data_IF_986456122199
#
_entry.id   IF_986456122199
#
_cell.length_a   1.000
_cell.length_b   1.000
_cell.length_c   1.000
_cell.angle_alpha   90.00
_cell.angle_beta   90.00
_cell.angle_gamma   90.00
#
_symmetry.space_group_name_H-M   'P 1'
#
loop_
_entity.id
_entity.type
_entity.pdbx_description
1 polymer ?
#
# COMPACT_ATOMS: atom_id res chain seq x y z
N UNK A 1 20.90 15.04 28.78
CA UNK A 1 20.41 14.91 26.88
C UNK A 1 19.03 14.33 26.77
N UNK A 2 18.06 15.08 26.11
CA UNK A 2 16.75 14.31 26.27
C UNK A 2 16.22 14.19 24.64
N UNK A 3 16.44 12.68 24.25
CA UNK A 3 15.28 12.46 23.26
C UNK A 3 14.36 13.08 22.36
N UNK A 4 14.16 13.63 21.08
CA UNK A 4 13.12 14.26 21.02
C UNK A 4 12.12 13.50 20.21
N UNK A 5 10.71 13.99 21.18
CA UNK A 5 9.30 13.56 20.48
C UNK A 5 8.82 14.53 20.25
N UNK A 6 8.30 13.94 18.64
CA UNK A 6 7.11 14.85 18.04
C UNK A 6 6.24 15.18 18.83
N UNK A 7 5.54 16.37 18.73
CA UNK A 7 4.56 16.90 19.27
C UNK A 7 3.12 16.78 18.33
N UNK A 8 1.61 16.43 18.71
CA UNK A 8 1.10 16.38 17.33
C UNK A 8 0.52 17.44 16.61
N UNK A 9 0.78 19.25 17.19
CA UNK A 9 1.08 20.49 16.55
C UNK A 9 2.11 20.50 15.47
N UNK A 10 3.28 19.61 15.84
CA UNK A 10 4.06 19.60 14.76
C UNK A 10 4.16 18.41 13.63
N UNK A 11 3.23 17.69 13.68
CA UNK A 11 2.79 16.88 12.41
C UNK A 11 2.59 17.06 11.75
N UNK A 12 2.96 17.36 10.24
CA UNK A 12 2.90 17.79 8.87
C UNK A 12 2.18 16.36 8.04
N UNK A 13 1.54 16.26 7.52
CA UNK A 13 0.88 15.16 7.17
C UNK A 13 1.03 15.97 5.25
N UNK A 14 1.97 15.29 4.67
CA UNK A 14 1.73 15.70 2.92
C UNK A 14 1.20 14.59 2.47
N UNK A 15 0.67 14.68 1.47
CA UNK A 15 -0.63 13.96 0.45
C UNK A 15 1.09 13.68 -0.79
N UNK A 16 0.74 11.87 -1.16
CA UNK A 16 1.87 11.55 -2.13
C UNK A 16 0.87 10.54 -2.89
N UNK A 17 1.48 10.88 -4.02
CA UNK A 17 1.05 9.93 -5.25
C UNK A 17 1.23 8.68 -5.72
N UNK A 18 1.17 7.73 -5.54
CA UNK A 18 2.35 6.44 -6.59
C UNK A 18 1.38 6.02 -7.45
N UNK A 19 1.81 6.01 -8.39
CA UNK A 19 1.39 5.20 -10.10
C UNK A 19 1.89 3.76 -9.84
N UNK A 20 1.00 2.54 -9.42
CA UNK A 20 1.14 1.19 -9.93
C UNK A 20 1.51 0.28 -10.84
N UNK A 21 1.71 1.21 -11.99
CA UNK A 21 1.34 0.38 -13.01
C UNK A 21 2.77 -0.17 -13.38
N UNK A 22 2.41 -1.69 -13.40
CA UNK A 22 3.94 -2.44 -13.41
C UNK A 22 5.03 -2.99 -12.48
N UNK A 23 4.56 -2.18 -11.49
CA UNK A 23 5.18 -2.14 -10.57
C UNK A 23 4.98 -3.80 -9.67
N UNK A 24 5.83 -4.34 -9.17
CA UNK A 24 5.75 -5.82 -8.14
C UNK A 24 4.99 -5.05 -6.67
N UNK A 25 4.31 -5.91 -6.43
CA UNK A 25 3.09 -5.29 -4.88
C UNK A 25 3.89 -5.70 -3.88
N UNK A 26 4.63 -6.75 -3.91
CA UNK A 26 5.46 -6.33 -2.16
C UNK A 26 6.39 -5.68 -2.30
N UNK A 27 7.28 -4.99 -3.43
CA UNK A 27 7.73 -4.14 -3.05
C UNK A 27 7.43 -2.53 -3.01
N UNK A 28 6.32 -2.18 -3.83
CA UNK A 28 5.39 -1.02 -3.56
C UNK A 28 4.76 -0.70 -2.53
N UNK A 29 4.44 -2.30 -1.67
CA UNK A 29 3.25 -2.40 -0.45
C UNK A 29 4.62 -1.68 0.71
N UNK A 30 5.91 -2.17 0.70
CA UNK A 30 7.04 -1.91 1.35
C UNK A 30 6.87 -0.42 1.24
N UNK A 31 7.20 0.06 0.50
CA UNK A 31 7.45 1.21 0.56
C UNK A 31 6.31 2.33 0.86
N UNK A 32 5.76 1.65 0.83
CA UNK A 32 3.65 2.30 1.15
C UNK A 32 3.70 2.58 2.80
N UNK A 33 3.98 1.43 3.25
CA UNK A 33 4.39 0.56 4.54
C UNK A 33 5.02 2.18 5.46
N UNK A 34 6.46 2.10 4.82
CA UNK A 34 7.43 3.25 5.21
C UNK A 34 6.58 4.59 5.21
N UNK A 35 6.32 4.93 4.29
CA UNK A 35 5.48 6.06 4.60
C UNK A 35 4.36 6.44 5.00
N UNK A 36 3.08 5.77 5.08
CA UNK A 36 2.15 6.15 6.30
C UNK A 36 2.71 5.68 7.69
N UNK A 37 3.89 5.06 7.81
CA UNK A 37 4.45 4.70 9.34
C UNK A 37 5.62 6.47 9.42
N UNK A 38 5.48 6.97 8.08
CA UNK A 38 6.58 8.25 8.80
C UNK A 38 7.59 7.64 8.75
N UNK A 39 7.92 6.61 8.92
CA UNK A 39 9.72 6.26 9.01
C UNK A 39 10.83 7.04 7.97
N UNK A 40 10.25 7.51 7.01
CA UNK A 40 11.10 8.29 6.04
C UNK A 40 11.69 9.98 6.69
N UNK A 41 10.61 10.14 7.34
CA UNK A 41 11.31 11.47 8.11
C UNK A 41 12.22 11.13 9.40
N UNK A 42 13.34 12.37 9.62
CA UNK A 42 14.04 11.97 11.18
C UNK A 42 13.27 12.45 12.15
N UNK A 43 12.03 13.25 12.45
CA UNK A 43 11.04 13.38 13.36
C UNK A 43 9.98 12.08 13.84
N UNK A 44 10.37 11.11 13.03
CA UNK A 44 9.34 9.25 13.18
C UNK A 44 9.15 9.27 15.29
N UNK A 45 8.40 9.31 15.48
CA UNK A 45 7.99 9.13 17.07
C UNK A 45 6.82 7.88 16.95
N UNK A 46 7.35 6.58 17.31
CA UNK A 46 6.97 5.20 17.41
C UNK A 46 5.12 5.26 17.88
N UNK A 47 4.53 6.27 18.78
CA UNK A 47 3.40 6.03 19.48
C UNK A 47 2.66 7.21 18.87
N UNK A 48 2.74 7.59 17.68
CA UNK A 48 2.51 9.16 17.22
C UNK A 48 2.11 8.43 15.58
N UNK A 49 1.00 8.91 14.74
CA UNK A 49 0.74 8.82 13.26
C UNK A 49 1.48 10.21 12.97
N UNK A 50 2.72 9.84 12.83
CA UNK A 50 3.76 11.18 11.85
C UNK A 50 3.54 11.17 10.33
N UNK A 51 3.13 10.06 9.75
CA UNK A 51 2.96 9.22 8.38
C UNK A 51 2.59 10.24 7.16
N UNK A 52 2.71 10.38 6.37
CA UNK A 52 1.56 10.89 5.02
C UNK A 52 0.64 9.96 4.30
N UNK A 53 -0.33 10.72 3.93
CA UNK A 53 -1.43 10.50 3.13
C UNK A 53 -1.24 9.79 1.55
N UNK A 54 -1.14 8.71 1.57
CA UNK A 54 -0.86 7.99 0.42
C UNK A 54 -1.61 7.46 -0.60
N UNK A 55 -1.64 8.00 -1.46
CA UNK A 55 -3.28 7.84 -3.16
C UNK A 55 -2.34 6.49 -3.87
N UNK A 56 -2.95 5.47 -4.43
CA UNK A 56 -1.99 4.43 -4.95
C UNK A 56 -3.40 4.56 -6.45
N UNK A 57 -2.46 4.82 -7.11
CA UNK A 57 -3.36 4.69 -9.09
C UNK A 57 -2.57 3.74 -9.33
N UNK A 58 -3.63 3.26 -10.52
CA UNK A 58 -3.40 1.93 -11.30
C UNK A 58 -3.19 0.17 -10.46
N UNK A 59 -4.02 0.22 -9.35
CA UNK A 59 -3.69 -1.07 -8.46
C UNK A 59 -4.33 -2.03 -9.00
N UNK A 60 -4.83 -1.74 -10.24
CA UNK A 60 -5.54 -2.95 -11.54
C UNK A 60 -4.13 -3.57 -12.28
N UNK A 61 -3.25 -3.02 -12.48
CA UNK A 61 -1.94 -3.10 -13.25
C UNK A 61 -0.91 -3.37 -12.65
N UNK A 62 -0.87 -3.75 -11.64
CA UNK A 62 0.05 -4.01 -10.44
C UNK A 62 0.57 -5.82 -10.82
N UNK A 63 1.79 -6.04 -11.05
CA UNK A 63 2.68 -7.24 -10.91
C UNK A 63 2.66 -8.39 -9.93
N UNK A 64 2.23 -9.48 -10.44
CA UNK A 64 3.17 -10.37 -9.36
C UNK A 64 3.83 -11.22 -9.71
N UNK A 65 4.60 -11.56 -9.20
CA UNK A 65 5.72 -12.66 -10.03
C UNK A 65 5.51 -13.78 -9.71
N UNK A 66 5.96 -14.75 -10.75
CA UNK A 66 5.98 -15.91 -10.90
C UNK A 66 4.69 -16.88 -10.94
N UNK A 67 4.03 -17.92 -10.96
CA UNK A 67 2.85 -18.41 -10.61
C UNK A 67 1.91 -18.07 -9.59
N UNK A 68 2.75 -16.63 -8.60
CA UNK A 68 1.86 -16.33 -7.65
C UNK A 68 0.15 -15.54 -8.11
N UNK A 69 -0.14 -15.44 -9.47
CA UNK A 69 -1.34 -14.98 -9.81
C UNK A 69 -2.29 -16.07 -9.77
N UNK A 70 -1.92 -17.52 -9.95
CA UNK A 70 -2.51 -18.78 -10.07
C UNK A 70 -2.91 -19.28 -8.42
N UNK A 71 -1.49 -19.75 -7.73
CA UNK A 71 -0.82 -20.08 -6.70
C UNK A 71 -1.15 -19.53 -5.56
N UNK A 72 -1.19 -17.81 -5.63
CA UNK A 72 -1.78 -17.46 -4.14
C UNK A 72 -3.22 -17.29 -4.01
N UNK A 73 -3.40 -18.07 -2.64
CA UNK A 73 -4.17 -18.17 -2.10
C UNK A 73 -4.88 -16.83 -1.40
N UNK A 74 -5.96 -16.15 -1.01
CA UNK A 74 -6.79 -15.51 0.17
C UNK A 74 -7.72 -16.46 0.61
N UNK A 75 -7.80 -15.95 1.73
CA UNK A 75 -8.59 -16.92 2.44
C UNK A 75 -9.30 -15.70 3.52
N UNK A 76 -10.48 -16.35 3.60
CA UNK A 76 -11.03 -15.61 4.50
C UNK A 76 -12.41 -16.53 5.25
N UNK A 77 -12.68 -16.32 6.97
CA UNK A 77 -13.49 -17.33 7.18
C UNK A 77 -15.00 -16.21 7.60
N UNK A 78 -16.64 -16.68 7.58
CA UNK A 78 -17.65 -15.87 7.23
C UNK A 78 -17.78 -15.94 9.34
N UNK A 79 -17.16 -17.16 10.08
CA UNK A 79 -17.79 -17.22 10.77
C UNK A 79 -18.74 -18.78 11.39
N UNK A 80 -18.80 -19.10 10.66
CA UNK A 80 -19.55 -20.49 10.74
C UNK A 80 -19.25 -21.42 10.60
N UNK A 81 -19.40 -22.63 11.08
CA UNK A 81 -18.95 -24.27 10.70
C UNK A 81 -18.74 -24.34 9.15
N UNK A 82 -17.79 -24.97 8.53
CA UNK A 82 -17.39 -24.46 7.31
C UNK A 82 -16.78 -23.40 6.61
N UNK A 83 -17.37 -22.21 7.08
CA UNK A 83 -17.16 -20.91 6.79
C UNK A 83 -16.01 -20.22 6.14
N UNK A 84 -15.11 -21.29 5.59
CA UNK A 84 -13.73 -20.96 4.99
C UNK A 84 -14.05 -20.60 3.29
N UNK A 85 -14.02 -19.36 3.18
CA UNK A 85 -13.93 -18.94 1.79
C UNK A 85 -12.48 -18.31 1.10
N UNK A 86 -12.17 -19.00 -0.24
CA UNK A 86 -11.08 -18.88 -0.88
C UNK A 86 -11.24 -18.29 -2.24
N UNK A 87 -9.75 -17.33 -2.50
CA UNK A 87 -9.77 -16.42 -3.84
C UNK A 87 -8.97 -16.45 -3.95
N UNK A 88 -7.96 -16.98 -5.47
CA UNK A 88 -6.87 -16.69 -5.67
C UNK A 88 -6.81 -15.25 -6.28
N UNK A 89 -5.38 -14.74 -6.32
CA UNK A 89 -4.61 -13.41 -6.29
C UNK A 89 -5.15 -13.27 -8.09
N UNK A 90 -5.63 -14.04 -9.16
CA UNK A 90 -6.14 -14.03 -10.18
C UNK A 90 -7.71 -13.46 -10.11
N UNK A 91 -8.29 -14.26 -9.59
CA UNK A 91 -9.42 -13.97 -9.36
C UNK A 91 -10.04 -12.73 -8.88
N UNK A 92 -9.23 -12.41 -7.80
CA UNK A 92 -9.51 -10.71 -7.11
C UNK A 92 -8.57 -10.19 -8.32
N UNK A 93 -8.16 -9.97 -8.64
CA UNK A 93 -7.11 -9.16 -10.11
C UNK A 93 -8.51 -8.66 -11.10
N UNK A 94 -9.07 -10.23 -11.40
CA UNK A 94 -9.98 -9.67 -12.17
C UNK A 94 -11.23 -9.66 -12.39
N UNK A 95 -11.32 -9.70 -10.63
CA UNK A 95 -12.98 -9.37 -10.32
C UNK A 95 -12.95 -7.94 -10.04
N UNK A 96 -14.17 -7.50 -8.98
CA UNK A 96 -15.02 -6.45 -9.31
C UNK A 96 -14.15 -5.00 -8.38
N UNK A 97 -13.38 -5.69 -7.08
CA UNK A 97 -12.12 -4.72 -6.17
C UNK A 97 -10.55 -5.24 -6.53
N UNK A 98 -9.74 -5.23 -7.66
CA UNK A 98 -8.50 -5.44 -7.97
C UNK A 98 -7.75 -4.65 -6.59
N UNK A 99 -8.05 -3.46 -6.12
CA UNK A 99 -6.66 -2.67 -5.30
C UNK A 99 -7.02 -3.47 -3.90
N UNK A 100 -7.88 -4.16 -3.19
CA UNK A 100 -7.48 -5.41 -2.54
C UNK A 100 -6.52 -5.98 -2.30
N UNK A 101 -5.75 -6.23 -3.17
CA UNK A 101 -4.41 -7.29 -3.69
C UNK A 101 -3.33 -6.01 -2.71
N UNK A 102 -3.52 -4.93 -3.11
CA UNK A 102 -2.53 -3.88 -2.73
C UNK A 102 -2.83 -3.39 -1.25
N UNK A 103 -4.11 -2.98 -0.64
CA UNK A 103 -4.53 -3.06 0.68
C UNK A 103 -4.02 -4.07 1.57
N UNK A 104 -4.29 -4.76 1.12
CA UNK A 104 -4.01 -6.23 1.89
C UNK A 104 -2.76 -6.67 2.37
N UNK A 105 -1.84 -6.40 1.16
CA UNK A 105 0.02 -6.63 1.30
C UNK A 105 0.52 -5.36 2.40
N UNK A 106 -0.10 -4.00 2.25
CA UNK A 106 0.16 -2.70 2.88
C UNK A 106 -0.25 -3.13 4.48
N UNK A 107 -1.51 -4.00 4.64
CA UNK A 107 -1.92 -3.93 6.10
C UNK A 107 -1.46 -5.05 6.66
N UNK A 108 -0.82 -5.81 6.17
CA UNK A 108 0.15 -6.77 6.75
C UNK A 108 1.47 -5.87 6.94
N UNK A 109 2.05 -5.15 6.22
CA UNK A 109 3.36 -4.46 6.76
C UNK A 109 3.07 -3.48 7.93
N UNK A 110 1.98 -3.04 8.07
CA UNK A 110 1.81 -1.84 8.98
C UNK A 110 1.77 -2.58 10.64
N UNK A 111 2.02 -1.75 11.62
CA UNK A 111 1.46 -2.18 13.27
C UNK A 111 0.07 -2.90 13.33
N UNK A 112 -0.03 -3.59 13.89
CA UNK A 112 -1.71 -4.14 14.58
C UNK A 112 -1.94 -3.56 15.90
N UNK A 113 -2.20 -2.95 15.75
CA UNK A 113 -3.18 -1.87 16.83
C UNK A 113 -4.00 -0.86 16.75
N UNK A 114 -4.69 0.02 16.84
CA UNK A 114 -5.29 1.68 17.22
C UNK A 114 -4.35 1.99 16.49
N UNK A 115 -3.46 2.61 16.46
CA UNK A 115 -2.68 3.33 15.57
C UNK A 115 -2.14 2.95 14.05
N UNK A 116 -2.47 1.71 14.04
CA UNK A 116 -2.43 0.75 12.56
C UNK A 116 -3.34 1.32 11.91
N UNK A 117 -4.83 1.31 12.44
CA UNK A 117 -5.99 1.18 11.86
C UNK A 117 -5.50 2.79 11.44
N UNK A 118 -5.82 3.80 12.54
CA UNK A 118 -5.35 5.45 11.82
C UNK A 118 -4.48 5.38 10.98
N UNK A 119 -3.47 4.63 10.57
CA UNK A 119 -2.26 4.33 9.65
C UNK A 119 -3.41 4.07 8.17
N UNK A 120 -3.89 3.46 8.70
CA UNK A 120 -4.49 2.55 7.59
C UNK A 120 -5.53 3.18 6.95
N UNK A 121 -6.09 4.19 7.35
CA UNK A 121 -7.02 5.30 7.29
C UNK A 121 -6.78 6.50 5.94
N UNK A 122 -5.28 6.25 6.05
CA UNK A 122 -4.20 7.46 5.33
C UNK A 122 -4.26 6.89 3.86
N UNK A 123 -4.06 5.60 3.87
CA UNK A 123 -4.61 5.07 2.36
C UNK A 123 -5.29 5.08 1.46
N UNK A 124 -4.88 5.62 0.34
CA UNK A 124 -6.45 4.89 -0.63
C UNK A 124 -6.29 4.74 -1.81
N UNK A 125 -6.57 3.64 -2.20
CA UNK A 125 -6.35 2.90 -3.19
C UNK A 125 -7.09 3.03 -4.42
N UNK A 126 -6.85 2.96 -5.61
CA UNK A 126 -7.63 3.53 -6.89
C UNK A 126 -7.27 2.26 -7.63
N UNK A 127 -8.36 1.68 -8.20
CA UNK A 127 -8.24 0.25 -9.38
C UNK A 127 -7.30 1.40 -11.11
N UNK A 128 -8.36 2.69 -11.40
CA UNK A 128 -7.89 3.39 -12.46
C UNK A 128 -7.15 4.07 -11.72
N UNK A 129 -6.74 5.28 -12.84
CA UNK A 129 -5.64 6.28 -13.25
C UNK A 129 -6.58 7.52 -11.76
N UNK A 130 -7.22 7.90 -11.92
CA UNK A 130 -7.93 8.45 -11.56
C UNK A 130 -8.19 8.79 -9.87
N UNK A 131 -8.41 9.65 -8.76
CA UNK A 131 -8.34 9.77 -7.63
C UNK A 131 -9.73 11.07 -7.76
N UNK A 132 -10.34 11.29 -6.74
CA UNK A 132 -11.10 12.46 -6.05
C UNK A 132 -10.49 13.88 -5.35
N UNK A 133 -8.96 13.08 -4.90
CA UNK A 133 -8.18 14.52 -4.44
C UNK A 133 -7.22 15.59 -4.90
N UNK A 134 -7.48 15.99 -5.85
CA UNK A 134 -6.43 16.61 -6.64
C UNK A 134 -6.85 18.22 -5.77
N UNK A 135 -7.84 17.97 -4.85
CA UNK A 135 -7.40 19.63 -4.03
C UNK A 135 -6.49 19.50 -3.13
N UNK A 136 -5.76 17.96 -2.82
CA UNK A 136 -4.94 18.31 -1.78
C UNK A 136 -3.35 18.18 -2.38
N UNK A 137 -3.02 18.68 -4.13
CA UNK A 137 -2.06 18.88 -4.34
C UNK A 137 -1.28 17.79 -3.85
N UNK A 138 -1.13 16.61 -4.67
CA UNK A 138 -0.46 15.17 -3.76
C UNK A 138 0.40 15.28 -4.91
N UNK A 139 2.12 15.43 -3.79
CA UNK A 139 3.42 15.36 -4.93
C UNK A 139 3.38 13.48 -4.82
N UNK A 140 3.65 13.81 -6.59
CA UNK A 140 3.84 12.49 -7.35
C UNK A 140 5.57 11.95 -7.05
N UNK A 141 5.24 10.67 -6.24
CA UNK A 141 6.49 9.87 -6.32
C UNK A 141 6.79 8.67 -7.21
N UNK A 142 7.88 8.56 -8.17
CA UNK A 142 8.06 7.99 -8.59
C UNK A 142 8.79 6.66 -8.07
N UNK A 143 8.03 5.67 -7.54
CA UNK A 143 8.84 4.38 -7.21
C UNK A 143 9.55 3.57 -7.78
N UNK A 144 8.93 3.63 -9.34
CA UNK A 144 9.54 2.95 -10.60
C UNK A 144 11.81 3.40 -10.38
N UNK A 145 11.53 4.41 -10.56
CA UNK A 145 13.09 5.37 -10.62
C UNK A 145 13.92 4.66 -9.04
N UNK A 146 13.24 4.50 -7.87
CA UNK A 146 14.18 3.89 -6.93
C UNK A 146 14.80 2.77 -7.23
N UNK A 147 14.67 1.63 -8.07
CA UNK A 147 15.39 0.65 -7.87
C UNK A 147 14.79 -0.07 -9.51
N UNK A 148 15.76 -0.99 -10.03
CA UNK A 148 15.22 -1.60 -11.36
C UNK A 148 14.40 -2.77 -11.38
N UNK A 149 14.82 -3.20 -9.98
CA UNK A 149 13.94 -4.68 -9.48
C UNK A 149 12.52 -4.19 -9.21
N UNK A 150 11.86 -3.07 -8.86
CA UNK A 150 10.58 -2.65 -9.13
C UNK A 150 9.89 -2.65 -10.42
N UNK A 151 10.33 -2.89 -11.56
CA UNK A 151 9.60 -3.06 -13.02
C UNK A 151 10.48 -4.04 -13.73
N UNK A 152 11.46 -4.41 -13.26
CA UNK A 152 12.60 -5.71 -14.30
C UNK A 152 11.62 -6.99 -14.63
N UNK A 153 9.98 -6.99 -14.20
CA UNK A 153 9.01 -8.11 -14.22
C UNK A 153 8.07 -7.60 -15.46
N UNK A 154 8.35 -6.69 -16.01
CA UNK A 154 7.50 -6.20 -17.26
C UNK A 154 7.96 -6.88 -18.34
N UNK A 155 9.42 -7.22 -18.61
CA UNK A 155 9.74 -8.00 -20.13
C UNK A 155 9.73 -9.45 -19.93
N UNK A 156 9.25 -9.78 -18.96
CA UNK A 156 9.39 -11.51 -19.07
C UNK A 156 7.93 -12.51 -19.30
N UNK A 157 7.05 -11.91 -20.22
CA UNK A 157 5.74 -12.39 -19.83
C UNK A 157 4.99 -11.74 -21.98
N UNK A 158 6.18 -11.77 -22.42
CA UNK A 158 6.00 -12.20 -24.26
C UNK A 158 6.50 -13.04 -24.58
#
# INVERSE_FOLDING_TARGET
MKTYSAKASEIEKKWVVIDAEGLVVGRLASIIAMRLRGKHKPTYTPHMDCGDNVIVINASKVVLTGQKLKKKVYYHHTGYIGGIKERTAGAIMAGKFPERIVEKAVERMVPRGPLGRQQMSNLRVYPGAEHPHEAQQPEKLDVAAMNPKNTQYKTKAA
#
